data_IF_641388829113
#
_entry.id   IF_641388829113
#
_cell.length_a   1.000
_cell.length_b   1.000
_cell.length_c   1.000
_cell.angle_alpha   90.00
_cell.angle_beta   90.00
_cell.angle_gamma   90.00
#
_symmetry.space_group_name_H-M   'P 1'
#
loop_
_entity.id
_entity.type
_entity.pdbx_description
1 polymer ?
#
# COMPACT_ATOMS: atom_id res chain seq x y z
N UNK A 1 -1.16 2.39 -33.83
CA UNK A 1 -0.86 1.02 -32.38
C UNK A 1 0.06 2.00 -31.44
N UNK A 2 -1.00 3.00 -30.80
CA UNK A 2 -0.25 3.75 -29.90
C UNK A 2 0.23 2.74 -28.61
N UNK A 3 1.46 2.92 -28.52
CA UNK A 3 2.22 2.50 -27.35
C UNK A 3 1.80 2.96 -25.80
N UNK A 4 0.60 2.57 -25.28
CA UNK A 4 0.45 2.88 -24.23
C UNK A 4 0.97 2.16 -23.12
N UNK A 5 2.01 2.68 -22.48
CA UNK A 5 2.87 2.44 -21.42
C UNK A 5 1.82 1.63 -20.48
N UNK A 6 1.72 0.62 -20.76
CA UNK A 6 1.14 -0.69 -19.73
C UNK A 6 1.92 -1.09 -18.24
N UNK A 7 3.01 -0.28 -18.40
CA UNK A 7 3.79 -0.24 -17.12
C UNK A 7 3.49 1.01 -16.53
N UNK A 8 2.75 1.65 -17.03
CA UNK A 8 2.14 3.19 -15.87
C UNK A 8 0.54 2.69 -15.33
N UNK A 9 0.31 1.52 -15.60
CA UNK A 9 -0.90 1.47 -15.22
C UNK A 9 -1.30 1.32 -13.65
N UNK A 10 -1.99 2.08 -12.94
CA UNK A 10 -3.47 1.82 -12.47
C UNK A 10 -2.62 0.87 -11.06
N UNK A 11 -3.26 -0.46 -11.42
CA UNK A 11 -3.13 -1.42 -10.10
C UNK A 11 -1.49 -1.82 -10.23
N UNK A 12 -0.72 -1.87 -11.43
CA UNK A 12 0.17 -2.43 -11.66
C UNK A 12 1.56 -1.87 -10.31
N UNK A 13 1.87 -0.40 -10.10
CA UNK A 13 2.47 0.50 -8.96
C UNK A 13 2.09 -0.17 -7.63
N UNK A 14 0.62 0.04 -7.56
CA UNK A 14 -0.02 -0.11 -6.15
C UNK A 14 0.31 -1.72 -5.82
N UNK A 15 0.19 -2.44 -6.48
CA UNK A 15 0.46 -4.16 -6.59
C UNK A 15 1.77 -4.08 -5.97
N UNK A 16 2.60 -3.49 -6.48
CA UNK A 16 4.02 -3.55 -6.39
C UNK A 16 4.10 -2.88 -4.92
N UNK A 17 3.66 -1.76 -4.09
CA UNK A 17 3.72 -1.72 -3.15
C UNK A 17 3.00 -2.27 -1.88
N UNK A 18 2.08 -2.83 -2.35
CA UNK A 18 1.28 -3.86 -1.64
C UNK A 18 2.07 -5.33 -1.22
N UNK A 19 2.57 -5.57 -2.56
CA UNK A 19 3.91 -7.04 -2.52
C UNK A 19 4.76 -6.27 -1.47
N UNK A 20 5.59 -5.61 -1.36
CA UNK A 20 6.78 -4.45 -1.04
C UNK A 20 6.01 -4.70 0.69
N UNK A 21 4.90 -4.17 1.20
CA UNK A 21 4.70 -4.19 2.06
C UNK A 21 4.21 -5.23 2.96
N UNK A 22 3.46 -6.54 2.50
CA UNK A 22 3.28 -7.36 2.63
C UNK A 22 4.74 -8.40 2.95
N UNK A 23 5.62 -8.33 1.99
CA UNK A 23 7.16 -8.77 2.39
C UNK A 23 7.97 -8.62 3.69
N UNK A 24 7.58 -7.10 4.05
CA UNK A 24 7.93 -6.40 5.24
C UNK A 24 7.31 -6.81 6.07
N UNK A 25 5.89 -7.21 5.90
CA UNK A 25 4.86 -7.80 7.36
C UNK A 25 5.61 -9.28 7.53
N UNK A 26 5.47 -9.64 6.66
CA UNK A 26 5.91 -11.22 6.52
C UNK A 26 7.35 -11.92 6.54
N UNK A 27 8.16 -10.91 6.47
CA UNK A 27 9.54 -10.99 7.19
C UNK A 27 10.07 -10.64 8.03
N UNK A 28 9.39 -9.32 8.83
CA UNK A 28 9.87 -8.85 10.35
C UNK A 28 9.01 -9.41 11.21
N UNK A 29 7.72 -10.22 11.07
CA UNK A 29 6.83 -10.91 11.64
C UNK A 29 6.99 -11.56 12.82
N UNK A 30 6.86 -10.56 14.03
CA UNK A 30 7.56 -10.94 15.24
C UNK A 30 6.92 -11.43 16.36
N UNK A 31 6.20 -12.51 16.10
CA UNK A 31 5.01 -13.25 17.31
C UNK A 31 5.12 -13.14 18.18
N UNK A 32 6.40 -13.74 18.70
CA UNK A 32 6.56 -13.06 20.42
C UNK A 32 7.39 -12.19 20.75
N UNK A 33 7.21 -11.23 20.07
CA UNK A 33 7.69 -9.99 21.12
C UNK A 33 6.73 -9.39 21.53
N UNK A 34 6.51 -8.77 23.06
CA UNK A 34 5.44 -8.24 23.82
C UNK A 34 5.98 -6.81 24.05
N UNK A 35 5.41 -5.88 23.88
CA UNK A 35 5.62 -4.39 24.08
C UNK A 35 4.36 -4.21 24.86
N UNK A 36 4.99 -3.57 25.96
CA UNK A 36 4.05 -3.05 26.74
C UNK A 36 2.58 -4.01 27.12
N UNK A 37 2.91 -5.00 27.20
CA UNK A 37 1.83 -6.70 27.50
C UNK A 37 1.17 -6.48 26.62
N UNK A 38 1.24 -5.71 25.38
CA UNK A 38 0.64 -6.57 24.05
C UNK A 38 1.04 -6.84 23.22
N UNK A 39 0.80 -7.57 22.07
CA UNK A 39 1.85 -8.32 21.09
C UNK A 39 2.38 -7.04 20.20
N UNK A 40 3.35 -7.27 19.57
CA UNK A 40 3.65 -6.13 18.58
C UNK A 40 2.90 -6.44 17.91
N UNK A 41 2.63 -8.01 17.42
CA UNK A 41 1.30 -8.32 16.20
C UNK A 41 0.00 -6.90 16.21
N UNK A 42 -0.28 -6.38 17.86
CA UNK A 42 -1.45 -5.88 17.59
C UNK A 42 -1.63 -5.04 17.56
N UNK A 43 -0.11 -4.31 17.80
CA UNK A 43 0.89 -2.73 17.91
C UNK A 43 0.58 -2.24 15.85
N UNK A 44 1.15 -3.88 15.42
CA UNK A 44 1.14 -3.92 13.75
C UNK A 44 -0.18 -3.89 12.82
N UNK A 45 -1.26 -4.41 13.81
CA UNK A 45 -2.77 -4.62 13.09
C UNK A 45 -3.33 -2.93 13.51
N UNK A 46 -2.68 -2.05 14.58
CA UNK A 46 -3.08 -1.06 14.56
C UNK A 46 -2.43 -0.31 13.84
N UNK A 47 -1.35 0.13 13.37
CA UNK A 47 -0.98 0.80 12.51
C UNK A 47 -1.05 0.02 11.09
N UNK A 48 -1.27 -0.98 10.73
CA UNK A 48 -2.16 -1.47 9.93
C UNK A 48 -3.23 -0.46 9.58
N UNK A 49 -4.25 -0.16 10.05
CA UNK A 49 -5.28 0.63 10.08
C UNK A 49 -4.51 1.97 9.11
N UNK A 50 -3.83 2.76 9.78
CA UNK A 50 -2.90 3.84 9.41
C UNK A 50 -2.53 3.42 8.05
N UNK A 51 -1.80 2.56 7.56
CA UNK A 51 -1.37 1.99 6.79
C UNK A 51 -2.39 1.75 5.55
N UNK A 52 -3.57 1.23 5.62
CA UNK A 52 -4.40 1.22 4.38
C UNK A 52 -5.48 2.61 4.10
N UNK A 53 -5.62 3.25 5.29
CA UNK A 53 -5.72 4.59 4.83
C UNK A 53 -5.42 5.28 3.99
N UNK A 54 -4.08 5.59 4.12
CA UNK A 54 -2.91 5.69 3.64
C UNK A 54 -2.99 5.60 2.00
N UNK A 55 -3.24 4.20 2.06
CA UNK A 55 -3.41 3.72 0.65
C UNK A 55 -4.13 3.97 0.34
N UNK A 56 -5.28 3.97 0.77
CA UNK A 56 -6.71 4.79 0.09
C UNK A 56 -6.71 6.23 -0.31
N UNK A 57 -5.99 7.09 0.01
CA UNK A 57 -5.89 8.36 -0.04
C UNK A 57 -4.95 8.41 -1.32
N UNK A 58 -3.59 7.64 -1.24
CA UNK A 58 -2.69 7.58 -2.40
C UNK A 58 -3.62 7.01 -3.74
N UNK A 59 -4.59 5.95 -3.57
CA UNK A 59 -5.15 5.61 -4.21
C UNK A 59 -6.30 6.53 -4.89
N UNK A 60 -6.85 7.37 -4.06
CA UNK A 60 -7.64 8.39 -4.97
C UNK A 60 -6.69 9.70 -5.35
N UNK A 61 -5.86 10.17 -4.82
CA UNK A 61 -5.45 10.91 -5.44
C UNK A 61 -4.92 10.40 -6.66
N UNK A 62 -4.56 9.51 -6.86
CA UNK A 62 -3.67 8.92 -8.13
C UNK A 62 -4.59 8.95 -9.37
N UNK A 63 -6.32 8.47 -8.69
CA UNK A 63 -7.40 8.14 -9.97
C UNK A 63 -7.40 9.33 -10.62
N UNK A 64 -7.54 10.46 -9.79
CA UNK A 64 -7.83 11.86 -9.96
C UNK A 64 -6.98 12.00 -11.26
N UNK A 65 -5.63 12.68 -10.54
CA UNK A 65 -3.88 12.29 -11.53
C UNK A 65 -4.15 11.59 -12.43
N UNK A 66 -5.05 10.73 -13.19
CA UNK A 66 -4.57 10.19 -14.32
C UNK A 66 -6.00 10.59 -14.67
N UNK A 67 -7.11 10.48 -14.30
CA UNK A 67 -8.05 11.40 -15.17
C UNK A 67 -7.73 12.79 -15.79
N UNK A 68 -7.49 13.36 -14.80
CA UNK A 68 -7.19 15.18 -14.86
C UNK A 68 -6.00 14.73 -16.20
N UNK A 69 -4.87 14.09 -16.45
CA UNK A 69 -4.33 13.94 -17.78
C UNK A 69 -4.82 13.35 -19.10
N UNK A 70 -6.15 12.93 -18.75
CA UNK A 70 -6.82 12.28 -20.10
C UNK A 70 -7.77 13.25 -20.44
N UNK A 71 -8.11 14.43 -19.44
CA UNK A 71 -9.00 15.12 -19.63
C UNK A 71 -8.60 16.12 -20.41
N UNK A 72 -7.41 16.60 -20.86
CA UNK A 72 -6.30 17.61 -21.37
C UNK A 72 -5.69 17.27 -22.52
#
# INVERSE_FOLDING_TARGET
MASRSKLKDPGLILMIFLVLYALLVFVWWPADVYVYGISLVGWLMFAGLFFWFLLAIVYVIWIEKIEDRNNS
#
